data_IF_833490984300
#
_entry.id   IF_833490984300
#
_cell.length_a   1.000
_cell.length_b   1.000
_cell.length_c   1.000
_cell.angle_alpha   90.00
_cell.angle_beta   90.00
_cell.angle_gamma   90.00
#
_symmetry.space_group_name_H-M   'P 1'
#
loop_
_entity.id
_entity.type
_entity.pdbx_description
1 polymer ?
#
# COMPACT_ATOMS: atom_id res chain seq x y z
N UNK A 1 11.20 33.19 17.06
CA UNK A 1 10.63 32.34 17.66
C UNK A 1 11.16 30.61 16.93
N UNK A 2 11.98 29.79 16.83
CA UNK A 2 12.68 28.55 16.35
C UNK A 2 10.85 27.32 16.87
N UNK A 3 10.89 27.25 15.78
CA UNK A 3 9.80 26.39 15.91
C UNK A 3 9.81 25.25 16.72
N UNK A 4 9.70 24.78 17.49
CA UNK A 4 10.14 23.43 18.45
C UNK A 4 9.81 21.70 17.40
N UNK A 5 10.68 21.22 17.31
CA UNK A 5 10.80 20.24 16.72
C UNK A 5 10.58 18.93 17.69
N UNK A 6 9.77 17.78 17.41
CA UNK A 6 9.66 16.27 17.96
C UNK A 6 10.81 15.42 16.75
N UNK A 7 12.02 15.08 17.17
CA UNK A 7 12.93 14.53 16.42
C UNK A 7 12.86 13.13 17.56
N UNK A 8 12.57 12.09 16.38
CA UNK A 8 12.34 10.59 17.10
C UNK A 8 13.55 10.31 16.36
N UNK A 9 15.36 9.74 17.22
CA UNK A 9 16.33 9.24 16.77
C UNK A 9 16.35 7.83 17.42
N UNK A 10 15.14 7.02 17.52
CA UNK A 10 15.41 5.57 18.13
C UNK A 10 14.09 5.05 19.17
N UNK A 11 13.59 4.57 19.09
CA UNK A 11 12.44 3.88 19.74
C UNK A 11 11.31 3.90 18.90
N UNK A 12 10.09 3.98 19.94
CA UNK A 12 8.68 4.11 18.95
C UNK A 12 7.84 5.58 19.53
N UNK A 13 7.58 6.65 18.98
CA UNK A 13 6.25 6.89 19.12
C UNK A 13 4.60 6.25 18.37
N UNK A 14 4.05 6.21 19.63
CA UNK A 14 2.36 5.47 19.20
C UNK A 14 1.59 5.78 19.86
N UNK A 15 0.19 6.08 19.08
CA UNK A 15 -0.76 6.89 19.82
C UNK A 15 -1.27 7.33 18.95
N UNK A 16 -2.53 8.36 19.47
CA UNK A 16 -3.13 9.47 18.77
C UNK A 16 -3.00 10.63 19.04
N UNK A 17 -4.07 11.75 18.61
CA UNK A 17 -3.58 13.38 19.15
C UNK A 17 -2.64 13.81 18.31
N UNK A 18 -2.84 15.28 18.72
CA UNK A 18 -2.59 16.43 17.51
C UNK A 18 -0.75 16.89 18.20
N UNK A 19 0.58 17.47 17.45
CA UNK A 19 1.46 17.21 17.14
C UNK A 19 1.39 18.60 16.52
N UNK A 20 1.62 19.61 17.19
CA UNK A 20 1.63 21.23 16.42
C UNK A 20 3.23 21.73 16.70
N UNK A 21 4.23 20.74 15.75
CA UNK A 21 5.41 20.96 15.75
C UNK A 21 5.66 20.05 14.04
N UNK A 22 6.61 20.92 13.77
CA UNK A 22 7.46 19.49 12.40
C UNK A 22 8.19 18.21 13.27
N UNK A 23 8.35 16.80 12.86
CA UNK A 23 8.03 16.06 13.26
C UNK A 23 9.17 15.47 12.36
N UNK A 24 10.48 14.95 12.90
CA UNK A 24 11.24 14.08 12.39
C UNK A 24 11.26 12.57 12.98
N UNK A 25 11.36 11.63 12.13
CA UNK A 25 11.65 10.46 12.56
C UNK A 25 12.76 9.60 11.82
N UNK A 26 13.96 9.57 12.34
CA UNK A 26 14.85 9.13 11.76
C UNK A 26 16.33 8.10 12.71
N UNK A 27 15.95 6.79 12.68
CA UNK A 27 16.93 6.00 13.80
C UNK A 27 18.21 6.36 13.10
N UNK A 28 19.12 6.15 14.19
CA UNK A 28 20.16 6.43 13.88
C UNK A 28 21.66 5.33 12.82
N UNK A 29 20.64 4.52 12.54
CA UNK A 29 20.99 3.05 11.76
C UNK A 29 20.11 1.90 11.99
N UNK A 30 20.14 0.78 10.69
CA UNK A 30 19.39 -0.26 10.50
C UNK A 30 19.07 -0.89 11.92
N UNK A 31 20.18 -1.15 13.17
CA UNK A 31 20.16 -1.83 14.19
C UNK A 31 19.53 -0.78 15.18
N UNK A 32 19.20 0.13 15.27
CA UNK A 32 18.37 1.42 15.77
C UNK A 32 17.32 1.99 15.21
N UNK A 33 16.44 1.90 14.53
CA UNK A 33 15.16 2.22 13.80
C UNK A 33 14.58 3.10 14.28
N UNK A 34 13.58 4.40 14.41
CA UNK A 34 12.89 5.80 15.18
C UNK A 34 11.84 5.10 14.60
N UNK A 35 10.28 4.68 14.75
CA UNK A 35 8.86 4.38 14.56
C UNK A 35 8.55 5.59 14.66
N UNK A 36 7.28 5.59 13.71
CA UNK A 36 5.98 6.47 14.08
C UNK A 36 5.25 5.20 13.96
N UNK A 37 4.13 5.27 14.90
CA UNK A 37 3.21 4.46 14.53
C UNK A 37 1.46 5.06 15.14
N UNK A 38 0.67 5.57 14.35
CA UNK A 38 -0.53 6.36 14.69
C UNK A 38 -1.30 5.37 14.98
N UNK A 39 -2.42 6.36 16.15
CA UNK A 39 -3.42 5.33 16.65
C UNK A 39 -2.78 4.50 17.75
N UNK A 40 -4.43 4.40 18.44
CA UNK A 40 -3.84 3.81 19.27
C UNK A 40 -4.92 2.26 19.36
N UNK A 41 -4.95 1.82 18.70
CA UNK A 41 -5.85 0.14 18.21
C UNK A 41 -6.94 1.01 17.31
N UNK A 42 -6.51 1.84 16.19
CA UNK A 42 -7.08 2.28 14.67
C UNK A 42 -7.58 3.74 15.59
N UNK A 43 -6.98 4.91 15.24
CA UNK A 43 -7.20 6.30 14.94
C UNK A 43 -6.08 7.23 14.38
N UNK A 44 -6.19 8.39 14.45
CA UNK A 44 -5.75 9.38 13.69
C UNK A 44 -4.76 9.95 14.87
N UNK A 45 -3.40 9.80 14.48
CA UNK A 45 -2.00 10.88 15.08
C UNK A 45 -1.84 12.08 13.52
N UNK A 46 -2.55 13.02 14.25
CA UNK A 46 -2.07 14.29 13.54
C UNK A 46 -1.03 15.03 13.33
N UNK A 47 -0.42 15.69 12.54
CA UNK A 47 0.66 16.44 12.40
C UNK A 47 0.30 17.57 12.35
N UNK A 48 0.95 18.46 12.74
CA UNK A 48 0.35 20.45 12.13
C UNK A 48 1.58 20.84 11.80
N UNK A 49 1.84 20.29 10.97
CA UNK A 49 3.54 21.00 10.67
C UNK A 49 4.13 19.90 9.60
N UNK A 50 5.21 20.19 9.05
CA UNK A 50 6.13 18.85 7.93
C UNK A 50 6.53 17.68 8.87
N UNK A 51 6.37 17.00 8.26
CA UNK A 51 7.08 15.53 8.60
C UNK A 51 8.15 15.06 7.70
N UNK A 52 8.99 14.26 8.25
CA UNK A 52 10.47 13.74 7.81
C UNK A 52 10.29 12.51 8.39
N UNK A 53 10.50 11.27 7.45
CA UNK A 53 10.98 9.80 7.66
C UNK A 53 12.08 9.84 6.88
N UNK A 54 13.23 9.72 7.95
CA UNK A 54 14.42 9.40 7.29
C UNK A 54 14.76 8.00 6.82
N UNK A 55 16.00 7.34 6.17
CA UNK A 55 15.98 5.74 5.76
C UNK A 55 15.74 5.15 7.15
N UNK A 56 16.56 5.69 8.38
CA UNK A 56 16.31 4.58 9.39
C UNK A 56 14.80 4.67 9.89
N UNK A 57 14.13 5.76 9.37
CA UNK A 57 12.79 5.81 9.76
C UNK A 57 11.60 4.50 9.42
N UNK A 58 10.60 4.60 10.26
CA UNK A 58 9.66 3.47 9.58
C UNK A 58 7.93 3.93 10.14
N UNK A 59 7.66 3.62 9.32
CA UNK A 59 5.44 4.53 9.40
C UNK A 59 5.23 2.80 9.79
N UNK A 60 4.84 2.48 10.92
CA UNK A 60 3.55 1.44 11.23
C UNK A 60 2.24 2.00 11.15
N UNK A 61 1.57 1.14 10.07
CA UNK A 61 -0.07 1.22 10.15
C UNK A 61 -0.68 -0.02 10.50
N UNK A 62 -1.59 0.11 11.57
CA UNK A 62 -2.50 -1.40 11.79
C UNK A 62 -3.67 -1.13 10.93
N UNK A 63 -4.43 -1.98 10.50
CA UNK A 63 -5.21 -2.12 10.01
C UNK A 63 -6.64 -2.96 10.09
N UNK A 64 -7.83 -3.01 10.07
CA UNK A 64 -8.89 -4.19 10.10
C UNK A 64 -9.85 -4.51 9.23
N UNK A 65 -10.83 -5.41 9.21
CA UNK A 65 -11.91 -5.21 8.43
C UNK A 65 -12.67 -4.18 7.67
N UNK A 66 -12.50 -2.79 8.59
CA UNK A 66 -13.16 -2.11 8.44
C UNK A 66 -12.45 -0.58 8.18
N UNK A 67 -11.54 -0.40 8.79
CA UNK A 67 -10.67 0.62 9.89
C UNK A 67 -9.11 0.72 9.43
N UNK A 68 -8.23 1.63 9.74
CA UNK A 68 -6.77 2.24 9.73
C UNK A 68 -6.55 2.88 10.45
N UNK A 69 -5.28 2.70 10.62
CA UNK A 69 -4.12 3.58 11.52
C UNK A 69 -4.40 5.03 10.42
N UNK A 70 -4.55 5.98 11.01
CA UNK A 70 -4.34 7.17 10.34
C UNK A 70 -3.10 8.20 10.38
N UNK A 71 -2.06 8.87 9.87
CA UNK A 71 -1.03 9.78 10.15
C UNK A 71 -1.62 10.97 8.96
N UNK A 72 -1.98 11.78 10.18
CA UNK A 72 -2.62 13.11 9.08
C UNK A 72 -1.73 14.14 9.45
N UNK A 73 -1.00 14.77 8.24
CA UNK A 73 0.09 15.83 8.02
C UNK A 73 -0.63 16.80 7.53
N UNK A 74 -0.50 18.09 8.33
CA UNK A 74 -1.01 19.30 7.11
C UNK A 74 0.07 20.22 6.51
N UNK A 75 1.41 19.54 6.80
CA UNK A 75 1.93 20.00 5.71
C UNK A 75 3.09 19.39 4.68
N UNK A 76 4.12 19.20 4.58
CA UNK A 76 5.13 18.58 3.59
C UNK A 76 5.53 17.50 4.16
N UNK A 77 4.94 15.98 3.74
CA UNK A 77 5.34 14.69 3.94
C UNK A 77 7.27 14.55 3.30
N UNK A 78 8.11 14.44 3.49
CA UNK A 78 9.15 13.55 3.21
C UNK A 78 9.56 12.37 3.15
N UNK A 79 9.45 11.57 2.29
CA UNK A 79 9.17 9.83 2.91
C UNK A 79 10.70 9.36 2.54
N UNK A 80 11.16 8.47 2.98
CA UNK A 80 12.22 7.40 2.95
C UNK A 80 12.41 6.48 3.79
N UNK A 81 12.86 5.22 3.67
CA UNK A 81 12.77 4.09 5.02
C UNK A 81 11.71 3.46 4.40
N UNK A 82 11.31 2.62 5.68
CA UNK A 82 10.19 2.04 5.56
C UNK A 82 8.73 2.43 5.92
N UNK A 83 7.85 1.60 5.12
CA UNK A 83 6.33 1.76 5.38
C UNK A 83 6.08 -0.03 5.94
N UNK A 84 5.18 -0.39 7.00
CA UNK A 84 4.92 -1.76 7.85
C UNK A 84 3.58 -1.41 8.10
N UNK A 85 2.54 -2.33 7.08
CA UNK A 85 1.13 -2.84 7.76
C UNK A 85 1.36 -3.78 8.11
N UNK A 86 0.56 -4.09 9.17
CA UNK A 86 -0.18 -5.05 10.19
C UNK A 86 -1.31 -5.24 10.07
N UNK A 87 -2.32 -6.46 9.87
CA UNK A 87 -3.62 -6.87 9.80
C UNK A 87 -3.64 -7.00 11.30
N UNK A 88 -4.68 -6.48 12.37
CA UNK A 88 -4.98 -6.73 13.32
C UNK A 88 -6.68 -7.68 13.39
N UNK A 89 -6.85 -7.51 12.39
CA UNK A 89 -8.29 -8.22 12.40
C UNK A 89 -8.76 -9.75 12.15
N UNK A 90 -9.82 -10.07 12.10
CA UNK A 90 -9.80 -11.88 11.77
C UNK A 90 -9.96 -11.91 10.33
N UNK A 91 -10.93 -11.27 9.63
CA UNK A 91 -10.84 -11.78 7.88
C UNK A 91 -10.67 -10.40 7.45
N UNK A 92 -10.25 -11.02 6.53
CA UNK A 92 -9.92 -10.28 5.28
C UNK A 92 -10.94 -9.55 4.40
N UNK A 93 -11.17 -8.03 4.28
CA UNK A 93 -12.05 -7.22 3.75
C UNK A 93 -11.47 -6.39 2.09
N UNK A 94 -12.26 -6.81 1.16
CA UNK A 94 -11.71 -6.02 -0.31
C UNK A 94 -12.14 -4.46 0.20
N UNK A 95 -11.55 -3.45 -0.08
CA UNK A 95 -11.66 -2.11 0.45
C UNK A 95 -9.92 -0.97 -0.32
N UNK A 96 -10.32 0.29 0.12
CA UNK A 96 -9.52 1.23 0.05
C UNK A 96 -9.58 2.24 1.31
N UNK A 97 -8.60 2.03 1.89
CA UNK A 97 -8.31 2.62 3.08
C UNK A 97 -6.64 3.51 3.23
N UNK A 98 -7.41 5.05 3.54
CA UNK A 98 -6.60 6.08 3.51
C UNK A 98 -5.56 5.70 4.63
N UNK A 99 -4.73 5.42 4.86
CA UNK A 99 -3.82 5.51 6.08
C UNK A 99 -2.99 6.92 6.31
N UNK A 100 -2.41 7.79 4.96
CA UNK A 100 -2.29 8.75 5.16
C UNK A 100 -2.50 10.16 4.14
N UNK A 101 -2.34 11.46 4.97
CA UNK A 101 -2.60 12.60 4.15
C UNK A 101 -1.67 13.62 4.33
N UNK A 102 -1.56 14.16 3.77
CA UNK A 102 -0.38 15.30 3.39
C UNK A 102 -0.77 16.60 2.67
N UNK A 103 -0.27 17.77 2.82
CA UNK A 103 -0.51 18.54 1.71
C UNK A 103 0.37 19.18 0.81
N UNK A 104 1.63 18.48 0.99
CA UNK A 104 2.54 17.84 -0.69
C UNK A 104 3.55 16.31 0.23
N UNK A 105 3.77 16.13 -1.32
CA UNK A 105 4.80 15.09 -0.36
C UNK A 105 6.14 15.55 -1.81
N UNK A 106 7.30 14.61 -0.74
CA UNK A 106 8.62 14.60 -1.44
C UNK A 106 9.29 13.42 -1.52
N UNK A 107 9.85 12.49 -2.36
CA UNK A 107 10.59 10.95 -1.95
C UNK A 107 9.08 9.88 -1.75
N UNK A 108 9.72 8.89 -1.61
CA UNK A 108 9.52 7.63 -1.65
C UNK A 108 9.61 6.44 -0.53
N UNK A 109 9.03 5.50 0.05
CA UNK A 109 9.36 5.24 0.53
C UNK A 109 10.39 3.89 -0.18
N UNK A 110 11.35 3.51 0.81
CA UNK A 110 12.44 2.76 0.00
C UNK A 110 11.80 1.11 0.57
N UNK A 111 11.46 1.03 1.22
CA UNK A 111 10.39 -0.50 1.13
C UNK A 111 9.36 -0.33 1.84
N UNK A 112 8.15 -0.98 0.98
CA UNK A 112 6.96 -1.01 2.01
C UNK A 112 6.51 -2.54 2.15
N UNK A 113 6.78 -2.74 3.30
CA UNK A 113 6.26 -4.14 3.49
C UNK A 113 4.89 -4.77 4.06
N UNK A 114 3.83 -5.04 3.14
CA UNK A 114 2.74 -5.84 2.64
C UNK A 114 2.90 -7.23 3.74
N UNK A 115 1.51 -7.64 4.24
CA UNK A 115 1.19 -8.71 4.22
C UNK A 115 0.80 -9.48 3.69
N UNK A 116 0.85 -10.97 3.41
CA UNK A 116 0.12 -11.74 2.72
C UNK A 116 -0.43 -12.84 3.06
N UNK A 117 -2.30 -12.73 2.52
CA UNK A 117 -3.06 -13.67 2.91
C UNK A 117 -3.52 -14.21 1.60
N UNK A 118 -3.96 -15.33 1.27
CA UNK A 118 -4.52 -16.32 0.42
C UNK A 118 -5.70 -15.55 0.01
N UNK A 119 -5.97 -15.48 -1.09
CA UNK A 119 -6.96 -15.25 -1.73
C UNK A 119 -7.08 -13.48 -2.23
N UNK A 120 -5.75 -12.59 -1.62
CA UNK A 120 -6.22 -11.01 -1.90
C UNK A 120 -4.25 -10.75 -2.20
N UNK A 121 -4.73 -9.38 -2.62
CA UNK A 121 -3.82 -8.92 -3.26
C UNK A 121 -3.70 -7.16 -2.29
N UNK A 122 -2.26 -6.56 -1.56
CA UNK A 122 -2.05 -5.67 -1.38
C UNK A 122 -1.40 -4.78 -1.85
N UNK A 123 -1.92 -3.39 -2.62
CA UNK A 123 -1.03 -2.36 -3.16
C UNK A 123 -0.91 -0.64 -2.33
N UNK A 124 -0.18 -0.05 -2.45
CA UNK A 124 -0.12 1.24 -1.66
C UNK A 124 -0.36 2.27 -3.11
N UNK A 125 -1.14 2.96 -2.99
CA UNK A 125 -1.60 4.04 -4.30
C UNK A 125 -1.60 5.38 -3.49
N UNK A 126 -0.55 6.30 -4.05
CA UNK A 126 -0.14 7.87 -3.67
C UNK A 126 -1.32 8.69 -4.61
N UNK A 127 -2.09 9.41 -4.24
CA UNK A 127 -2.57 10.48 -4.67
C UNK A 127 -1.61 11.78 -4.55
N UNK A 128 -2.04 12.98 -4.92
CA UNK A 128 -1.38 14.03 -4.86
C UNK A 128 -1.48 14.77 -3.20
N UNK A 129 -2.39 14.33 -2.83
CA UNK A 129 -2.15 14.89 -0.55
C UNK A 129 -2.78 13.60 -0.17
N UNK A 130 -2.51 12.27 -0.55
CA UNK A 130 -2.88 11.18 -0.13
C UNK A 130 -2.23 9.71 -0.34
N UNK A 131 -1.92 8.93 0.49
CA UNK A 131 -1.79 7.86 0.36
C UNK A 131 -3.07 6.53 1.19
N UNK A 132 -2.92 5.39 -0.21
CA UNK A 132 -3.88 4.33 0.30
C UNK A 132 -3.50 3.50 -0.08
N UNK A 133 -4.21 2.55 1.21
CA UNK A 133 -3.60 0.38 1.23
C UNK A 133 -5.11 0.08 0.30
N UNK A 134 -5.19 -0.70 -0.90
CA UNK A 134 -5.59 -0.93 -1.39
C UNK A 134 -5.69 -2.50 -1.52
N UNK A 135 -6.70 -3.11 -0.75
CA UNK A 135 -7.11 -4.60 -1.00
C UNK A 135 -7.79 -5.16 -2.29
N UNK A 136 -7.50 -6.15 -2.80
CA UNK A 136 -8.14 -6.45 -3.54
C UNK A 136 -8.51 -7.98 -4.11
N UNK A 137 -8.97 -9.35 -4.83
CA UNK A 137 -9.10 -10.30 -4.80
C UNK A 137 -8.02 -10.87 -5.88
N UNK A 138 -7.04 -11.74 -4.81
CA UNK A 138 -6.29 -12.22 -6.32
C UNK A 138 -7.01 -13.16 -6.95
N UNK A 139 -7.07 -12.99 -8.31
CA UNK A 139 -7.74 -14.75 -9.07
C UNK A 139 -6.97 -15.50 -9.67
N UNK A 140 -6.99 -16.70 -9.50
CA UNK A 140 -6.36 -17.69 -9.49
C UNK A 140 -6.60 -17.86 -11.25
N UNK A 141 -5.38 -17.10 -12.13
CA UNK A 141 -5.54 -17.72 -13.40
C UNK A 141 -5.65 -18.62 -14.04
N UNK A 142 -6.97 -19.54 -14.74
CA UNK A 142 -7.31 -20.25 -14.74
C UNK A 142 -6.52 -20.70 -16.31
N UNK A 143 -5.58 -21.47 -16.88
CA UNK A 143 -4.98 -21.92 -17.87
C UNK A 143 -5.94 -21.96 -18.74
N UNK A 144 -5.72 -21.00 -19.99
CA UNK A 144 -6.97 -20.97 -21.27
C UNK A 144 -7.03 -22.78 -21.78
N UNK A 145 -8.06 -23.09 -21.54
CA UNK A 145 -8.59 -24.82 -21.71
C UNK A 145 -8.18 -25.20 -23.19
N UNK A 146 -7.79 -26.27 -23.16
CA UNK A 146 -6.92 -27.00 -24.45
C UNK A 146 -7.95 -27.29 -25.31
N UNK A 147 -9.29 -26.86 -25.69
CA UNK A 147 -10.39 -26.30 -26.63
C UNK A 147 -10.09 -24.99 -26.99
N UNK A 148 -9.37 -24.19 -26.41
CA UNK A 148 -8.54 -22.87 -27.77
C UNK A 148 -7.63 -23.35 -28.50
N UNK A 149 -6.83 -24.67 -28.26
CA UNK A 149 -6.37 -24.95 -29.53
C UNK A 149 -7.21 -26.41 -30.09
N UNK A 150 -8.18 -26.44 -29.84
CA UNK A 150 -8.89 -27.24 -30.40
C UNK A 150 -9.48 -26.42 -32.00
N UNK A 151 -9.78 -25.20 -31.63
CA UNK A 151 -10.04 -24.22 -32.92
C UNK A 151 -9.32 -23.82 -34.15
N UNK A 152 -8.17 -23.80 -34.17
CA UNK A 152 -7.09 -24.20 -34.66
C UNK A 152 -7.09 -25.32 -36.06
N UNK A 153 -7.78 -26.13 -35.60
CA UNK A 153 -7.54 -27.42 -36.33
C UNK A 153 -8.93 -27.95 -36.80
N UNK A 154 -10.08 -27.13 -36.07
CA UNK A 154 -11.14 -27.39 -36.46
C UNK A 154 -11.32 -26.50 -37.84
N UNK A 155 -11.10 -25.41 -37.71
CA UNK A 155 -10.99 -24.38 -38.45
C UNK A 155 -10.30 -24.69 -39.95
N UNK A 156 -9.28 -25.18 -39.75
CA UNK A 156 -8.43 -25.41 -41.01
C UNK A 156 -9.01 -26.86 -41.87
N UNK A 157 -9.58 -27.57 -40.52
CA UNK A 157 -10.88 -28.34 -41.13
C UNK A 157 -12.14 -28.43 -42.22
N UNK A 158 -12.97 -27.26 -41.36
CA UNK A 158 -14.02 -26.90 -42.12
C UNK A 158 -13.49 -25.91 -43.89
N UNK A 159 -12.41 -25.12 -43.47
CA UNK A 159 -11.72 -24.74 -44.77
C UNK A 159 -11.37 -25.51 -45.94
N UNK A 160 -11.11 -26.47 -45.56
CA UNK A 160 -10.72 -27.58 -46.19
C UNK A 160 -11.27 -28.58 -46.86
N UNK A 161 -12.55 -28.53 -45.59
CA UNK A 161 -14.49 -29.11 -46.41
C UNK A 161 -15.18 -28.18 -47.50
N UNK A 162 -14.65 -26.91 -47.01
CA UNK A 162 -15.61 -26.27 -48.08
C UNK A 162 -14.88 -26.16 -49.44
N UNK A 163 -13.32 -25.85 -49.63
CA UNK A 163 -12.88 -25.77 -50.86
C UNK A 163 -12.99 -27.09 -52.00
N UNK A 164 -13.09 -28.11 -50.80
CA UNK A 164 -13.71 -29.70 -52.01
C UNK A 164 -14.93 -29.73 -52.36
N UNK A 165 -16.08 -29.11 -51.56
CA UNK A 165 -17.59 -29.08 -51.87
C UNK A 165 -17.36 -27.97 -53.42
N UNK A 166 -17.03 -27.02 -53.66
CA UNK A 166 -16.80 -26.12 -54.59
C UNK A 166 -16.14 -26.68 -55.82
N UNK A 167 -15.30 -27.77 -55.90
CA UNK A 167 -14.73 -28.34 -56.81
C UNK A 167 -15.32 -29.82 -57.41
N UNK A 168 -16.63 -29.96 -56.88
CA UNK A 168 -17.65 -31.13 -57.17
C UNK A 168 -18.78 -30.86 -57.81
N UNK A 169 -18.80 -29.43 -58.01
CA UNK A 169 -20.40 -28.53 -58.47
C UNK A 169 -19.54 -27.91 -59.60
#
# INVERSE_FOLDING_TARGET
MTQASVDINGGVLKGNGTITSKVTVNGTGLGNLAYIAPGNSIDTLTINGDYTQGEFGLMAIEFDETSIDWLDISGLASLAGVLDFTFTGADINIGTFNFLTFASVIGSFDSILLPSFAGFNFDVVFGATFANLVISQSVSEVPVPAALFLFGPALLGFMGLRRRAKMTA
#
